data_IF_499153099256
#
_entry.id   IF_499153099256
#
_cell.length_a   1.000
_cell.length_b   1.000
_cell.length_c   1.000
_cell.angle_alpha   90.00
_cell.angle_beta   90.00
_cell.angle_gamma   90.00
#
_symmetry.space_group_name_H-M   'P 1'
#
loop_
_entity.id
_entity.type
_entity.pdbx_description
1 polymer ?
#
# COMPACT_ATOMS: atom_id res chain seq x y z
N UNK A 1 -2.30 -14.92 -12.32
CA UNK A 1 -1.15 -14.72 -11.54
C UNK A 1 -2.15 -14.88 -9.76
N UNK A 2 -2.48 -14.24 -9.21
CA UNK A 2 -3.23 -14.53 -8.29
C UNK A 2 -3.92 -15.34 -7.66
N UNK A 3 -4.70 -16.41 -8.47
CA UNK A 3 -5.27 -17.18 -8.15
C UNK A 3 -4.02 -18.69 -7.75
N UNK A 4 -3.18 -18.87 -9.02
CA UNK A 4 -2.43 -19.53 -8.09
C UNK A 4 -1.38 -19.22 -7.23
N UNK A 5 -1.57 -18.14 -7.00
CA UNK A 5 -0.75 -17.45 -5.59
C UNK A 5 -1.53 -18.17 -4.08
N UNK A 6 -2.96 -17.70 -4.51
CA UNK A 6 -4.06 -18.19 -3.80
C UNK A 6 -3.92 -19.46 -3.51
N UNK A 7 -3.56 -20.41 -4.52
CA UNK A 7 -4.00 -21.55 -4.33
C UNK A 7 -2.46 -22.37 -3.58
N UNK A 8 -1.56 -21.62 -3.44
CA UNK A 8 0.15 -22.08 -2.87
C UNK A 8 0.15 -21.55 -1.70
N UNK A 9 -0.46 -19.96 -1.18
CA UNK A 9 -0.39 -19.48 -0.29
C UNK A 9 -0.60 -19.98 1.46
N UNK A 10 0.21 -20.30 2.22
CA UNK A 10 0.11 -21.06 3.45
C UNK A 10 -0.37 -20.21 4.31
N UNK A 11 -1.40 -19.66 5.12
CA UNK A 11 -1.52 -18.24 5.75
C UNK A 11 -1.46 -18.71 7.33
N UNK A 12 -0.92 -19.91 8.09
CA UNK A 12 -1.08 -20.49 8.98
C UNK A 12 0.31 -19.54 9.66
N UNK A 13 1.06 -19.53 9.89
CA UNK A 13 1.90 -18.48 10.66
C UNK A 13 2.84 -17.49 9.61
N UNK A 14 2.46 -16.26 10.37
CA UNK A 14 2.55 -14.82 9.43
C UNK A 14 3.48 -14.59 10.10
N UNK A 15 4.41 -15.33 11.30
CA UNK A 15 5.77 -14.39 11.97
C UNK A 15 6.71 -15.09 11.42
N UNK A 16 6.85 -16.62 11.25
CA UNK A 16 8.21 -17.08 10.95
C UNK A 16 8.47 -17.49 9.28
N UNK A 17 6.64 -18.03 8.35
CA UNK A 17 6.67 -17.91 7.56
C UNK A 17 5.59 -17.08 6.58
N UNK A 18 5.75 -16.01 6.61
CA UNK A 18 5.26 -14.60 5.90
C UNK A 18 5.20 -14.74 4.65
N UNK A 19 4.18 -14.18 3.85
CA UNK A 19 4.20 -14.20 2.32
C UNK A 19 5.26 -14.01 1.41
N UNK A 20 6.63 -12.89 2.20
CA UNK A 20 7.36 -12.76 1.55
C UNK A 20 8.75 -14.20 1.33
N UNK A 21 8.38 -14.94 2.42
CA UNK A 21 8.74 -16.24 2.07
C UNK A 21 8.62 -17.28 1.51
N UNK A 22 7.08 -17.04 1.26
CA UNK A 22 6.57 -17.98 0.03
C UNK A 22 6.42 -17.77 -1.50
N UNK A 23 7.70 -17.14 -1.90
CA UNK A 23 7.81 -16.00 -3.20
C UNK A 23 6.08 -15.49 -3.57
N UNK A 24 5.52 -15.27 -2.51
CA UNK A 24 4.69 -14.14 -3.06
C UNK A 24 4.93 -13.01 -3.23
N UNK A 25 5.94 -12.76 -4.42
CA UNK A 25 6.34 -11.65 -4.81
C UNK A 25 5.69 -11.35 -6.11
N UNK A 26 4.73 -10.39 -6.54
CA UNK A 26 4.43 -9.68 -8.08
C UNK A 26 5.93 -8.69 -8.07
N UNK A 27 6.51 -8.40 -9.42
CA UNK A 27 7.35 -7.58 -10.10
C UNK A 27 6.13 -6.22 -10.33
N UNK A 28 6.52 -5.42 -9.35
CA UNK A 28 6.07 -3.98 -9.73
C UNK A 28 6.79 -3.31 -11.24
N UNK A 29 6.06 -3.12 -12.19
CA UNK A 29 6.49 -2.60 -13.39
C UNK A 29 6.59 -2.97 -14.34
N UNK A 30 5.46 -3.56 -15.11
CA UNK A 30 5.23 -3.96 -16.09
C UNK A 30 3.86 -3.10 -17.02
N UNK A 31 3.38 -2.16 -16.53
CA UNK A 31 2.25 -1.39 -17.31
C UNK A 31 2.21 -0.09 -16.58
N UNK A 32 2.94 0.88 -16.90
CA UNK A 32 3.32 2.06 -16.73
C UNK A 32 2.60 3.13 -18.05
N UNK A 33 1.86 2.89 -18.39
CA UNK A 33 0.99 3.63 -19.64
C UNK A 33 -0.28 4.38 -18.83
N UNK A 34 -0.57 4.44 -17.51
CA UNK A 34 -1.75 4.89 -16.81
C UNK A 34 -1.39 6.88 -16.70
N UNK A 35 0.17 7.09 -16.45
CA UNK A 35 0.58 8.25 -16.17
C UNK A 35 -0.23 9.53 -17.14
N UNK A 36 -0.28 9.68 -18.14
CA UNK A 36 -0.36 10.61 -19.34
C UNK A 36 -1.72 10.83 -20.11
N UNK A 37 -2.99 11.41 -18.80
CA UNK A 37 -4.04 11.95 -19.52
C UNK A 37 -4.37 12.76 -18.19
N UNK A 38 -5.30 13.81 -18.70
CA UNK A 38 -6.00 14.57 -17.92
C UNK A 38 -6.95 14.81 -16.71
N UNK A 39 -7.04 12.73 -16.92
CA UNK A 39 -8.47 12.56 -15.86
C UNK A 39 -7.05 11.66 -14.75
N UNK A 40 -5.77 11.96 -14.70
CA UNK A 40 -5.18 11.40 -13.95
C UNK A 40 -4.91 12.34 -12.35
N UNK A 41 -5.28 13.92 -12.44
CA UNK A 41 -5.70 14.37 -11.63
C UNK A 41 -6.79 13.98 -10.68
N UNK A 42 -8.11 13.87 -11.49
CA UNK A 42 -9.34 13.37 -10.70
C UNK A 42 -8.97 11.81 -10.06
N UNK A 43 -8.31 10.93 -10.37
CA UNK A 43 -8.37 9.67 -10.28
C UNK A 43 -7.32 9.64 -8.98
N UNK A 44 -6.20 10.74 -8.69
CA UNK A 44 -5.17 10.91 -8.05
C UNK A 44 -5.61 11.70 -6.72
N UNK A 45 -6.80 13.06 -6.93
CA UNK A 45 -7.52 13.27 -6.16
C UNK A 45 -8.23 12.32 -5.10
N UNK A 46 -8.74 11.59 -5.89
CA UNK A 46 -9.94 10.41 -5.15
C UNK A 46 -9.21 9.72 -4.63
N UNK A 47 -8.22 9.34 -4.72
CA UNK A 47 -6.93 8.20 -4.29
C UNK A 47 -6.55 8.86 -2.79
N UNK A 48 -6.21 9.71 -3.06
CA UNK A 48 -5.43 10.40 -2.07
C UNK A 48 -6.43 10.50 -0.86
N UNK A 49 -7.27 11.60 -1.25
CA UNK A 49 -8.53 11.85 -0.31
C UNK A 49 -9.70 11.43 0.34
N UNK A 50 -10.06 9.85 -0.46
CA UNK A 50 -10.93 9.00 -0.14
C UNK A 50 -10.18 8.04 0.08
N UNK A 51 -9.60 7.08 -0.40
CA UNK A 51 -8.69 5.73 -0.28
C UNK A 51 -7.67 5.84 0.61
N UNK A 52 -6.95 7.00 0.68
CA UNK A 52 -5.53 6.89 1.59
C UNK A 52 -6.08 7.25 2.91
N UNK A 53 -6.55 8.64 2.89
CA UNK A 53 -7.41 9.04 3.80
C UNK A 53 -8.10 7.93 4.79
N UNK A 54 -8.93 7.32 4.35
CA UNK A 54 -9.77 6.13 5.21
C UNK A 54 -11.29 6.78 5.01
N UNK A 55 -11.55 7.60 4.23
CA UNK A 55 -12.74 8.80 4.34
C UNK A 55 -13.65 8.05 3.53
N UNK A 56 -13.45 7.24 2.98
CA UNK A 56 -13.96 6.57 1.81
C UNK A 56 -13.30 5.33 1.42
N UNK A 57 -12.80 4.86 2.13
CA UNK A 57 -11.90 3.56 1.67
C UNK A 57 -11.19 2.95 2.96
N UNK A 58 -10.32 1.95 2.78
CA UNK A 58 -9.33 1.14 4.05
C UNK A 58 -8.50 1.72 4.61
N UNK A 59 -8.11 2.63 3.51
CA UNK A 59 -6.38 3.48 4.21
C UNK A 59 -5.06 2.66 3.32
N UNK A 60 -4.09 2.27 4.06
CA UNK A 60 -3.13 1.71 3.07
C UNK A 60 -2.36 0.91 4.74
N UNK A 61 -1.54 0.52 4.32
CA UNK A 61 -1.01 -0.44 4.81
C UNK A 61 0.44 0.26 5.81
N UNK A 62 0.43 0.27 6.89
CA UNK A 62 1.43 0.88 8.13
C UNK A 62 1.97 -0.09 9.06
N UNK A 63 3.35 0.45 9.20
CA UNK A 63 3.42 -0.40 10.15
C UNK A 63 4.47 0.18 11.56
N UNK A 64 4.90 -0.31 12.46
CA UNK A 64 5.96 0.53 13.72
C UNK A 64 7.47 0.29 12.98
N UNK A 65 8.28 1.16 13.61
CA UNK A 65 9.56 1.16 12.54
C UNK A 65 10.41 -0.50 12.58
N UNK A 66 10.04 -1.33 13.38
CA UNK A 66 10.64 -2.96 13.17
C UNK A 66 9.69 -3.49 12.58
N UNK A 67 8.71 -3.28 12.23
CA UNK A 67 7.71 -4.44 11.09
C UNK A 67 7.02 -5.25 11.78
N UNK A 68 6.72 -5.10 12.84
CA UNK A 68 6.12 -6.21 14.15
C UNK A 68 4.97 -6.36 14.35
N UNK A 69 4.11 -4.58 14.15
CA UNK A 69 2.75 -4.60 14.13
C UNK A 69 2.04 -3.74 13.15
N UNK A 70 2.04 -4.23 11.55
CA UNK A 70 1.61 -3.82 10.34
C UNK A 70 0.46 -4.17 10.37
N UNK A 71 -0.18 -3.29 9.88
CA UNK A 71 -1.99 -3.43 9.71
C UNK A 71 -2.19 -2.16 8.40
N UNK A 72 -3.39 -3.14 8.01
CA UNK A 72 -4.33 -1.32 6.86
C UNK A 72 -4.77 -0.29 8.30
N UNK A 73 -4.19 0.88 7.93
CA UNK A 73 -4.93 2.09 8.32
C UNK A 73 -5.37 2.68 8.13
N UNK A 74 -5.99 3.99 8.40
CA UNK A 74 -6.19 5.70 7.87
C UNK A 74 -5.18 6.20 8.01
N UNK A 75 -4.62 7.32 7.60
CA UNK A 75 -3.35 7.89 7.80
C UNK A 75 -4.02 9.50 7.31
N UNK A 76 -3.77 10.23 8.36
CA UNK A 76 -3.85 11.72 8.26
C UNK A 76 -2.78 12.44 7.35
N UNK A 77 -2.90 13.60 6.90
CA UNK A 77 -1.89 14.08 5.52
C UNK A 77 -1.43 14.97 6.62
N UNK A 78 -0.10 14.77 6.30
CA UNK A 78 1.22 15.70 6.91
C UNK A 78 1.08 16.84 5.32
N UNK A 79 1.02 18.56 6.38
CA UNK A 79 1.26 19.87 5.02
C UNK A 79 2.08 20.35 5.67
N UNK A 80 2.95 20.16 6.60
CA UNK A 80 4.53 20.47 6.80
C UNK A 80 5.73 20.20 6.04
N UNK A 81 6.88 19.88 6.41
CA UNK A 81 8.46 19.76 5.99
C UNK A 81 8.01 18.03 6.08
N UNK A 82 7.99 17.83 7.21
CA UNK A 82 7.55 15.98 7.52
C UNK A 82 6.84 15.48 6.41
N UNK A 83 6.27 16.15 5.44
CA UNK A 83 5.07 15.39 4.13
C UNK A 83 6.06 15.20 3.38
N UNK A 84 8.01 15.20 3.21
CA UNK A 84 9.07 14.71 2.73
C UNK A 84 9.72 13.86 2.61
N UNK A 85 9.54 13.54 4.38
CA UNK A 85 9.87 12.05 4.83
C UNK A 85 9.60 11.09 4.46
N UNK A 86 10.47 10.28 3.71
CA UNK A 86 10.00 8.91 2.93
C UNK A 86 9.46 8.34 3.93
N UNK A 87 9.54 8.26 5.62
CA UNK A 87 9.18 6.93 6.25
C UNK A 87 7.93 8.17 6.97
N UNK A 88 7.41 9.02 6.65
CA UNK A 88 6.28 9.53 6.92
C UNK A 88 4.96 9.59 5.96
N UNK A 89 4.26 8.32 6.61
CA UNK A 89 3.15 8.31 5.69
C UNK A 89 2.15 9.34 4.81
N UNK A 90 2.05 10.01 6.02
CA UNK A 90 0.97 11.15 5.31
C UNK A 90 1.66 12.61 4.44
N UNK A 91 3.05 11.69 4.08
CA UNK A 91 3.35 12.62 2.88
C UNK A 91 2.45 12.79 1.59
#
# INVERSE_FOLDING_TARGET
MALYELAVFDPSDPVLDPMWRQAIWHWVYWDLEIFSNERTGVACFGFGAFHVTGLYGPGIWVSDPYGLTGKIQAVNPAWGAEGFDPFVPGG
#
